data_IF_719314055172
#
_entry.id   IF_719314055172
#
_cell.length_a   1.000
_cell.length_b   1.000
_cell.length_c   1.000
_cell.angle_alpha   90.00
_cell.angle_beta   90.00
_cell.angle_gamma   90.00
#
_symmetry.space_group_name_H-M   'P 1'
#
loop_
_entity.id
_entity.type
_entity.pdbx_description
1 polymer ?
#
# COMPACT_ATOMS: atom_id res chain seq x y z
N UNK A 1 20.99 -9.10 -2.41
CA UNK A 1 19.63 -8.59 -3.04
C UNK A 1 19.68 -7.23 -2.65
N UNK A 2 19.12 -6.36 -3.29
CA UNK A 2 18.67 -5.08 -4.08
C UNK A 2 17.46 -4.98 -4.74
N UNK A 3 16.53 -3.45 -4.14
CA UNK A 3 15.54 -3.10 -4.84
C UNK A 3 16.09 -1.93 -5.12
N UNK A 4 15.52 -2.04 -6.78
CA UNK A 4 15.71 -0.15 -7.14
C UNK A 4 14.41 0.43 -7.59
N UNK A 5 14.11 1.79 -7.49
CA UNK A 5 12.97 2.27 -8.17
C UNK A 5 12.90 3.16 -8.70
N UNK A 6 13.00 4.15 -9.93
CA UNK A 6 13.00 5.32 -10.53
C UNK A 6 11.50 5.27 -10.83
N UNK A 7 10.82 6.72 -10.02
CA UNK A 7 9.70 7.05 -10.29
C UNK A 7 9.09 8.81 -11.21
N UNK A 8 9.06 8.59 -11.78
CA UNK A 8 8.38 9.86 -12.46
C UNK A 8 6.77 10.29 -12.41
N UNK A 9 6.75 11.15 -11.69
CA UNK A 9 4.78 11.45 -11.28
C UNK A 9 4.38 13.20 -11.42
N UNK A 10 3.81 13.05 -12.71
CA UNK A 10 3.27 14.28 -13.43
C UNK A 10 2.47 15.12 -12.33
N UNK A 11 3.09 16.23 -11.75
CA UNK A 11 2.48 17.19 -11.78
C UNK A 11 1.83 18.65 -11.82
N UNK A 12 1.79 18.40 -13.15
CA UNK A 12 1.22 19.27 -13.85
C UNK A 12 1.42 20.53 -13.85
N UNK A 13 0.60 21.80 -13.86
CA UNK A 13 1.66 23.24 -14.34
C UNK A 13 2.27 23.71 -13.04
N UNK A 14 2.84 23.10 -12.02
CA UNK A 14 3.67 23.46 -10.63
C UNK A 14 3.82 22.09 -10.06
N UNK A 15 5.23 22.52 -9.17
CA UNK A 15 5.61 21.39 -8.11
C UNK A 15 4.14 20.86 -7.68
N UNK A 16 4.58 19.51 -6.70
CA UNK A 16 3.28 19.24 -5.70
C UNK A 16 2.75 17.62 -6.28
N UNK A 17 3.15 16.99 -7.09
CA UNK A 17 2.94 15.75 -7.60
C UNK A 17 3.23 14.74 -6.55
N UNK A 18 2.35 13.58 -5.99
CA UNK A 18 2.49 12.26 -4.84
C UNK A 18 4.01 11.64 -4.94
N UNK A 19 4.96 12.31 -5.25
CA UNK A 19 6.14 11.79 -5.97
C UNK A 19 6.68 11.21 -4.32
N UNK A 20 6.67 12.05 -3.40
CA UNK A 20 7.18 11.50 -2.09
C UNK A 20 6.59 10.67 -1.46
N UNK A 21 5.50 10.36 -1.52
CA UNK A 21 4.41 9.32 -1.19
C UNK A 21 4.88 8.43 -1.75
N UNK A 22 4.55 8.23 -2.90
CA UNK A 22 4.95 6.75 -4.09
C UNK A 22 5.61 6.51 -3.81
N UNK A 23 7.23 7.11 -2.92
CA UNK A 23 8.45 6.54 -3.05
C UNK A 23 8.49 5.80 -1.58
N UNK A 24 8.02 6.67 -0.54
CA UNK A 24 7.91 6.08 0.60
C UNK A 24 6.61 4.64 0.85
N UNK A 25 6.43 4.61 -0.29
CA UNK A 25 5.08 3.14 0.13
C UNK A 25 5.75 2.44 -1.01
N UNK A 26 6.63 2.73 -2.21
CA UNK A 26 6.93 1.50 -3.24
C UNK A 26 7.26 0.07 -2.42
N UNK A 27 7.79 0.08 -1.70
CA UNK A 27 9.32 -1.21 -0.87
C UNK A 27 8.51 -1.10 0.22
N UNK A 28 7.70 -0.61 0.70
CA UNK A 28 7.03 -0.44 2.18
C UNK A 28 6.59 -2.01 2.89
N UNK A 29 6.38 -3.04 1.93
CA UNK A 29 5.49 -3.92 2.45
C UNK A 29 6.82 -4.91 2.39
N UNK A 30 8.29 -5.11 1.77
CA UNK A 30 9.05 -5.39 1.94
C UNK A 30 10.05 -5.73 2.69
N UNK A 31 11.25 -7.03 3.25
CA UNK A 31 12.17 -6.56 3.94
C UNK A 31 13.19 -6.84 3.03
N UNK A 32 14.56 -5.95 2.81
CA UNK A 32 15.49 -6.29 1.69
C UNK A 32 16.73 -5.42 2.43
N UNK A 33 17.64 -5.47 1.92
CA UNK A 33 18.91 -5.15 2.44
C UNK A 33 19.65 -4.22 2.26
N UNK A 34 19.52 -4.12 0.92
CA UNK A 34 19.86 -2.82 -0.09
C UNK A 34 18.49 -2.36 -1.08
N UNK A 35 17.95 -1.23 -0.56
CA UNK A 35 16.92 -0.35 -1.38
C UNK A 35 17.42 1.26 -1.86
N UNK A 36 17.26 1.45 -3.32
CA UNK A 36 17.41 2.67 -3.68
C UNK A 36 15.88 3.54 -4.71
N UNK A 37 15.23 4.14 -3.92
CA UNK A 37 14.49 5.19 -4.95
C UNK A 37 14.87 6.46 -5.28
N UNK A 38 14.56 6.61 -6.63
CA UNK A 38 14.64 8.33 -6.93
C UNK A 38 13.37 8.45 -8.02
N UNK A 39 12.64 9.69 -6.89
CA UNK A 39 11.73 10.06 -7.36
C UNK A 39 11.47 11.10 -7.93
N UNK A 40 11.02 11.48 -9.06
CA UNK A 40 10.74 12.91 -9.67
C UNK A 40 9.40 13.66 -9.72
N UNK A 41 9.42 14.62 -9.34
CA UNK A 41 8.04 15.33 -9.29
C UNK A 41 8.23 16.36 -10.87
N UNK A 42 7.54 15.73 -11.66
CA UNK A 42 7.90 16.52 -13.31
C UNK A 42 6.51 17.60 -13.38
N UNK A 43 7.23 18.89 -13.70
CA UNK A 43 6.13 19.55 -14.20
C UNK A 43 5.64 19.95 -15.50
N UNK A 44 4.59 19.41 -16.03
CA UNK A 44 4.23 19.68 -17.32
C UNK A 44 2.97 20.38 -17.76
N UNK A 45 2.87 20.96 -18.83
CA UNK A 45 1.54 21.65 -19.27
C UNK A 45 0.18 21.08 -19.19
N UNK A 46 -0.19 20.47 -18.02
CA UNK A 46 -1.59 20.34 -17.49
C UNK A 46 -1.94 20.90 -16.09
N UNK A 47 -3.23 20.46 -16.21
CA UNK A 47 -3.81 21.03 -14.84
C UNK A 47 -2.89 20.31 -13.49
N UNK A 48 -3.19 21.34 -12.63
CA UNK A 48 -2.46 20.98 -11.76
C UNK A 48 -2.97 19.22 -10.64
N UNK A 49 -1.95 18.01 -10.81
CA UNK A 49 -2.26 17.52 -9.95
C UNK A 49 -2.87 17.31 -8.35
N UNK A 50 -3.59 16.78 -7.85
CA UNK A 50 -4.51 17.07 -6.54
C UNK A 50 -4.68 15.81 -6.12
N UNK A 51 -4.42 15.57 -4.54
CA UNK A 51 -4.38 14.67 -4.10
C UNK A 51 -5.91 13.82 -4.31
N UNK A 52 -5.41 12.17 -3.80
CA UNK A 52 -6.46 11.63 -4.15
C UNK A 52 -6.25 10.36 -3.44
N UNK A 53 -7.45 10.02 -2.15
CA UNK A 53 -6.96 8.89 -1.51
C UNK A 53 -5.82 8.57 -1.18
N UNK A 54 -4.78 8.32 -0.17
CA UNK A 54 -3.66 7.72 -0.22
C UNK A 54 -2.86 8.11 -1.56
N UNK A 55 -2.52 9.56 -1.73
CA UNK A 55 -2.03 10.17 -3.16
C UNK A 55 -0.37 9.58 -2.95
N UNK A 56 0.01 8.46 -4.21
CA UNK A 56 0.91 8.06 -4.47
C UNK A 56 1.34 6.17 -4.00
N UNK A 57 0.34 6.08 -3.16
CA UNK A 57 0.60 4.40 -2.84
C UNK A 57 -0.20 3.45 -4.26
N UNK A 58 -1.40 4.07 -4.35
CA UNK A 58 -2.05 3.05 -5.59
C UNK A 58 -0.81 2.91 -6.85
N UNK A 59 0.33 4.30 -7.29
CA UNK A 59 0.52 3.84 -8.40
C UNK A 59 2.17 3.24 -8.00
N UNK A 60 2.45 3.01 -6.84
CA UNK A 60 3.68 2.71 -6.53
C UNK A 60 3.39 1.41 -6.09
N UNK A 61 2.30 0.66 -5.45
CA UNK A 61 1.45 -0.63 -5.19
C UNK A 61 1.43 -1.15 -6.45
N UNK A 62 0.53 -1.06 -7.72
CA UNK A 62 0.90 -1.19 -8.74
C UNK A 62 2.04 -1.48 -9.66
N UNK A 63 2.94 -0.66 -9.58
CA UNK A 63 4.29 -0.72 -10.70
C UNK A 63 5.28 -1.88 -9.18
N UNK A 64 5.20 -1.71 -8.07
CA UNK A 64 5.87 -2.98 -7.88
C UNK A 64 5.19 -4.07 -7.65
N UNK A 65 3.78 -4.41 -7.14
CA UNK A 65 3.28 -5.52 -7.36
C UNK A 65 3.36 -6.24 -8.74
N UNK A 66 2.88 -5.67 -10.10
CA UNK A 66 3.10 -5.86 -10.80
C UNK A 66 4.51 -6.82 -10.95
N UNK A 67 5.65 -6.45 -10.68
CA UNK A 67 7.14 -6.81 -11.06
C UNK A 67 7.27 -8.15 -9.76
N UNK A 68 6.59 -7.88 -9.44
CA UNK A 68 6.92 -9.52 -7.71
C UNK A 68 5.49 -10.21 -8.34
N UNK A 69 4.82 -10.25 -8.90
CA UNK A 69 3.99 -11.07 -9.89
C UNK A 69 4.66 -11.68 -10.85
N UNK A 70 5.23 -11.09 -11.93
CA UNK A 70 6.66 -11.39 -12.82
C UNK A 70 7.45 -12.51 -11.90
N UNK A 71 8.15 -11.25 -10.81
CA UNK A 71 8.60 -12.59 -10.43
C UNK A 71 8.34 -13.84 -9.84
N UNK A 72 7.56 -14.15 -9.51
CA UNK A 72 6.96 -15.12 -8.91
C UNK A 72 6.53 -16.10 -9.84
N UNK A 73 6.01 -15.52 -10.89
CA UNK A 73 5.88 -16.44 -12.67
C UNK A 73 6.90 -17.27 -12.78
N UNK A 74 7.87 -16.36 -12.82
CA UNK A 74 9.39 -16.66 -13.39
C UNK A 74 9.95 -17.86 -12.45
N UNK A 75 9.68 -17.99 -10.90
CA UNK A 75 10.28 -18.66 -10.21
C UNK A 75 9.74 -19.72 -10.27
N UNK A 76 8.30 -19.58 -10.24
CA UNK A 76 7.26 -20.77 -9.96
C UNK A 76 6.91 -20.89 -8.39
N UNK A 77 7.04 -19.84 -7.70
CA UNK A 77 6.64 -19.62 -6.68
C UNK A 77 5.34 -19.15 -6.29
N UNK A 78 4.28 -19.72 -5.70
CA UNK A 78 2.99 -18.85 -4.86
C UNK A 78 3.47 -17.28 -4.33
N UNK A 79 1.95 -16.33 -4.83
CA UNK A 79 2.36 -15.10 -5.13
C UNK A 79 2.30 -14.78 -3.31
N UNK A 80 1.43 -15.71 -2.73
CA UNK A 80 1.71 -15.17 -1.20
C UNK A 80 2.62 -15.92 -0.25
N UNK A 81 3.10 -17.55 -0.44
CA UNK A 81 4.37 -17.65 -0.08
C UNK A 81 5.41 -16.52 -0.61
N UNK A 82 5.90 -16.03 -2.05
CA UNK A 82 6.94 -15.38 -2.01
C UNK A 82 6.54 -13.99 -1.20
N UNK A 83 5.78 -13.29 -0.81
CA UNK A 83 5.40 -12.33 -0.03
C UNK A 83 5.87 -12.31 1.42
N UNK A 84 4.76 -13.72 1.97
CA UNK A 84 5.14 -14.07 3.16
C UNK A 84 6.95 -13.82 3.65
N UNK A 85 8.02 -14.78 2.24
CA UNK A 85 9.05 -15.10 2.43
C UNK A 85 9.89 -13.56 2.66
N UNK A 86 9.51 -12.39 2.15
CA UNK A 86 10.02 -10.89 2.00
C UNK A 86 9.27 -10.15 2.98
N UNK A 87 8.35 -10.44 3.61
CA UNK A 87 7.54 -9.76 4.22
C UNK A 87 7.92 -8.57 5.05
N UNK A 88 7.55 -6.98 5.40
CA UNK A 88 7.94 -6.58 6.42
C UNK A 88 7.45 -6.72 7.40
N UNK A 89 8.12 -6.84 8.83
CA UNK A 89 7.53 -6.97 10.26
C UNK A 89 7.57 -6.23 11.11
N UNK A 90 7.26 -6.59 12.38
CA UNK A 90 8.12 -5.79 13.39
C UNK A 90 9.18 -5.86 13.51
N UNK A 91 10.27 -4.43 13.67
CA UNK A 91 11.78 -4.21 13.47
C UNK A 91 11.94 -3.93 12.13
N UNK A 92 11.41 -4.31 10.61
CA UNK A 92 11.59 -4.11 9.97
C UNK A 92 12.38 -2.37 9.12
N UNK A 93 13.33 -1.62 8.60
CA UNK A 93 13.65 -0.75 8.49
C UNK A 93 13.09 -0.54 6.89
N UNK A 94 12.43 0.74 7.13
CA UNK A 94 11.92 1.13 5.64
C UNK A 94 13.45 2.01 5.00
N UNK A 95 12.84 1.99 3.81
CA UNK A 95 13.99 2.83 2.72
C UNK A 95 14.60 4.39 3.74
N UNK A 96 13.20 4.73 4.26
CA UNK A 96 13.31 6.59 4.31
C UNK A 96 13.68 6.50 5.49
N UNK A 97 14.27 5.29 6.39
CA UNK A 97 15.02 5.24 7.86
C UNK A 97 14.06 4.71 8.38
N UNK A 98 12.84 4.93 9.46
CA UNK A 98 12.16 4.64 10.37
C UNK A 98 11.69 3.36 10.24
N UNK A 99 12.20 2.40 11.46
CA UNK A 99 11.19 1.40 11.93
C UNK A 99 10.06 0.69 12.26
N UNK A 100 9.44 -0.20 11.46
CA UNK A 100 7.87 -0.24 11.41
C UNK A 100 8.41 -0.81 13.71
N UNK A 101 7.04 -0.41 13.88
CA UNK A 101 6.29 -0.97 15.20
C UNK A 101 5.74 -2.20 14.91
N UNK A 102 4.64 -2.81 15.60
CA UNK A 102 3.99 -3.40 15.02
C UNK A 102 3.31 -3.19 14.02
N UNK A 103 3.02 -4.26 12.71
CA UNK A 103 2.36 -4.44 11.61
C UNK A 103 1.90 -5.99 11.78
N UNK A 104 0.70 -6.17 10.96
CA UNK A 104 0.04 -6.92 10.63
C UNK A 104 0.03 -7.85 9.38
N UNK A 105 1.14 -7.01 8.39
CA UNK A 105 0.92 -7.38 7.27
C UNK A 105 1.39 -9.48 6.71
N UNK A 106 1.74 -10.09 7.93
CA UNK A 106 1.94 -11.56 7.88
C UNK A 106 0.68 -12.20 8.45
N UNK A 107 0.21 -11.47 8.55
CA UNK A 107 -1.42 -12.02 9.51
C UNK A 107 -1.81 -11.95 8.76
N UNK A 108 -2.02 -10.87 7.37
CA UNK A 108 -2.69 -10.46 6.53
C UNK A 108 -2.92 -11.73 5.68
N UNK A 109 -1.62 -11.88 5.10
CA UNK A 109 -0.97 -12.48 3.91
C UNK A 109 -1.44 -14.17 4.71
N UNK A 110 -1.39 -14.93 5.42
CA UNK A 110 -1.69 -15.62 5.78
C UNK A 110 -3.00 -16.02 6.25
N UNK A 111 -4.00 -15.16 6.92
CA UNK A 111 -5.26 -15.39 6.51
C UNK A 111 -6.08 -15.44 5.03
N UNK A 112 -5.23 -14.07 4.55
CA UNK A 112 -5.58 -14.95 3.29
C UNK A 112 -4.84 -16.00 2.43
N UNK A 113 -4.16 -16.66 2.20
CA UNK A 113 -3.71 -17.84 1.95
C UNK A 113 -4.21 -19.01 2.55
N UNK A 114 -4.96 -18.47 3.68
CA UNK A 114 -5.94 -19.37 4.26
C UNK A 114 -7.23 -19.89 4.10
N UNK A 115 -7.93 -18.46 3.13
CA UNK A 115 -9.03 -18.18 3.34
C UNK A 115 -9.67 -19.29 1.86
N UNK A 116 -10.89 -19.53 2.03
CA UNK A 116 -11.30 -20.56 1.00
C UNK A 116 -11.56 -19.74 -0.40
N UNK A 117 -11.47 -18.61 -0.86
CA UNK A 117 -11.12 -18.02 -2.11
C UNK A 117 -9.70 -18.00 -2.96
N UNK A 118 -8.72 -18.07 -1.99
CA UNK A 118 -7.76 -18.27 -2.24
C UNK A 118 -7.42 -19.82 -2.40
N UNK A 119 -8.00 -20.96 -1.77
CA UNK A 119 -7.75 -22.54 -1.91
C UNK A 119 -8.52 -22.82 -2.93
N UNK A 120 -9.69 -22.52 -3.21
CA UNK A 120 -10.46 -22.84 -4.26
C UNK A 120 -9.67 -22.68 -6.26
N UNK A 121 -9.54 -23.64 -6.69
CA UNK A 121 -9.21 -23.48 -8.14
C UNK A 121 -9.69 -21.92 -8.65
N UNK A 122 -9.48 -21.70 -10.63
CA UNK A 122 -10.05 -20.43 -10.66
C UNK A 122 -10.61 -21.55 -12.29
N UNK A 123 -11.67 -21.93 -11.77
CA UNK A 123 -12.26 -22.65 -12.93
C UNK A 123 -12.65 -22.04 -14.05
N UNK A 124 -12.11 -22.18 -15.63
CA UNK A 124 -12.84 -21.76 -16.81
C UNK A 124 -14.38 -21.38 -16.86
N UNK A 125 -15.37 -20.63 -16.98
CA UNK A 125 -16.33 -20.35 -16.97
C UNK A 125 -17.24 -20.89 -18.33
N UNK A 126 -18.30 -21.81 -17.61
CA UNK A 126 -18.84 -22.04 -19.14
C UNK A 126 -19.48 -21.53 -20.01
N UNK A 127 -20.08 -20.04 -20.09
CA UNK A 127 -19.89 -19.02 -21.00
C UNK A 127 -19.03 -18.49 -21.80
N UNK A 128 -17.61 -19.22 -21.52
CA UNK A 128 -16.38 -18.86 -22.13
C UNK A 128 -15.41 -17.25 -21.31
N UNK A 129 -15.86 -16.89 -20.43
CA UNK A 129 -15.31 -15.90 -19.34
C UNK A 129 -13.90 -15.86 -19.14
N UNK A 130 -13.13 -15.57 -19.43
CA UNK A 130 -12.14 -15.87 -18.64
C UNK A 130 -12.15 -15.38 -16.81
N UNK A 131 -11.51 -15.99 -16.12
CA UNK A 131 -11.21 -15.55 -14.39
C UNK A 131 -9.70 -15.74 -14.30
N UNK A 132 -9.36 -14.42 -13.65
CA UNK A 132 -8.07 -14.57 -13.00
C UNK A 132 -8.43 -14.60 -11.51
N UNK A 133 -7.29 -14.98 -10.77
CA UNK A 133 -7.35 -14.19 -8.96
C UNK A 133 -5.96 -13.85 -9.04
N UNK A 134 -5.54 -12.62 -8.28
CA UNK A 134 -4.74 -12.04 -8.04
C UNK A 134 -4.13 -11.84 -6.90
N UNK A 135 -3.03 -11.32 -5.84
CA UNK A 135 -2.71 -10.98 -4.91
C UNK A 135 -1.77 -9.70 -5.03
N UNK A 136 -1.69 -8.55 -4.11
CA UNK A 136 -0.96 -7.38 -3.69
C UNK A 136 -1.28 -6.99 -2.51
N UNK A 137 0.08 -6.43 -1.73
CA UNK A 137 0.01 -5.58 -1.00
C UNK A 137 0.43 -4.32 -1.03
N UNK A 138 -0.30 -3.49 -0.12
CA UNK A 138 -0.33 -2.16 -0.51
C UNK A 138 -0.17 -1.66 1.46
N UNK A 139 0.79 -0.66 1.66
CA UNK A 139 0.81 0.47 2.08
C UNK A 139 0.77 1.68 2.35
N UNK A 140 0.07 2.11 3.37
CA UNK A 140 -0.25 3.40 3.02
C UNK A 140 0.15 3.81 5.12
N UNK A 141 0.75 5.13 5.21
CA UNK A 141 0.99 5.32 6.61
C UNK A 141 -0.21 6.29 7.55
N UNK A 142 -0.71 5.47 8.81
CA UNK A 142 -1.50 6.48 9.29
C UNK A 142 -0.94 7.55 10.24
N UNK A 143 -1.10 8.54 9.75
CA UNK A 143 -0.72 10.08 10.23
C UNK A 143 -1.91 9.89 11.24
N UNK A 144 -2.13 9.61 12.26
CA UNK A 144 -2.78 10.47 13.36
C UNK A 144 -2.61 12.15 13.60
N UNK A 145 -3.40 12.93 13.14
CA UNK A 145 -3.60 14.35 13.59
C UNK A 145 -3.98 14.29 15.03
N UNK A 146 -4.22 15.31 15.77
CA UNK A 146 -4.41 15.51 17.58
C UNK A 146 -5.82 15.82 16.78
N UNK A 147 -6.68 15.21 17.10
CA UNK A 147 -8.62 15.44 17.59
C UNK A 147 -8.35 15.67 18.80
N UNK A 148 -9.73 16.35 19.16
CA UNK A 148 -10.30 16.99 19.92
C UNK A 148 -11.71 16.21 20.15
N UNK A 149 -12.60 15.81 21.24
CA UNK A 149 -13.44 15.20 21.52
C UNK A 149 -14.84 16.66 22.06
N UNK A 150 -15.56 16.85 22.31
CA UNK A 150 -16.72 17.38 23.46
C UNK A 150 -17.49 16.30 23.47
N UNK A 151 -18.25 16.64 24.84
CA UNK A 151 -18.93 15.55 25.48
C UNK A 151 -19.56 16.16 26.15
N UNK A 152 -21.49 16.21 25.43
CA UNK A 152 -22.00 16.94 26.54
C UNK A 152 -23.05 15.96 27.28
N UNK A 153 -23.69 16.07 28.71
CA UNK A 153 -24.54 15.07 29.27
C UNK A 153 -25.49 16.09 29.43
N UNK A 154 -26.59 15.37 29.08
CA UNK A 154 -27.94 16.11 29.18
C UNK A 154 -28.58 16.05 30.40
N UNK A 155 -29.74 17.02 30.97
CA UNK A 155 -30.28 16.09 32.30
C UNK A 155 -30.97 15.01 31.72
N UNK A 156 -31.72 14.75 30.79
CA UNK A 156 -32.55 13.85 30.20
C UNK A 156 -32.05 12.51 30.45
N UNK A 157 -30.78 12.47 30.65
CA UNK A 157 -29.52 11.01 30.41
C UNK A 157 -29.54 10.82 28.74
N UNK A 158 -29.68 12.09 28.32
CA UNK A 158 -28.79 11.42 26.75
C UNK A 158 -27.42 11.68 26.50
N UNK A 159 -26.48 11.82 25.80
CA UNK A 159 -25.24 12.36 25.50
C UNK A 159 -25.13 12.62 24.11
N UNK A 160 -24.47 13.94 23.71
CA UNK A 160 -23.91 14.73 22.49
C UNK A 160 -22.33 14.34 22.55
N UNK A 161 -22.08 14.15 21.40
CA UNK A 161 -20.94 13.92 21.01
C UNK A 161 -20.01 14.30 20.06
N UNK A 162 -19.52 15.50 19.67
CA UNK A 162 -18.98 16.29 18.59
C UNK A 162 -17.01 15.78 18.77
N UNK A 163 -16.91 15.11 17.61
CA UNK A 163 -15.47 14.82 17.65
C UNK A 163 -15.07 15.85 16.51
N UNK A 164 -13.66 15.96 16.36
CA UNK A 164 -12.97 16.18 15.31
C UNK A 164 -12.06 15.42 14.11
N UNK A 165 -12.27 14.12 14.69
CA UNK A 165 -12.10 12.86 13.37
C UNK A 165 -12.45 13.47 12.41
N UNK A 166 -11.29 13.61 11.35
CA UNK A 166 -11.95 13.49 9.67
C UNK A 166 -11.05 12.15 9.09
N UNK A 167 -11.57 11.18 8.99
CA UNK A 167 -10.93 10.53 7.84
C UNK A 167 -9.93 9.59 7.75
#
# INVERSE_FOLDING_TARGET
TACQAELALDAGGFPGSPAASAAMCAFACYDYPNGLIDSYDVVVNKPKTAAYRAPGSPQAAFAVESVVDELCEKLGIDPIEFRLTNASKEGTRRIEGPVYRRIGLVECLEAARSHDHYQTPVDAQPNGKLRGRGVASGFWFNRGFVSSCNVTVNPDGTVGVVTGSVD
#
